data_IF_513025676106
#
_entry.id   IF_513025676106
#
_cell.length_a   1.000
_cell.length_b   1.000
_cell.length_c   1.000
_cell.angle_alpha   90.00
_cell.angle_beta   90.00
_cell.angle_gamma   90.00
#
_symmetry.space_group_name_H-M   'P 1'
#
loop_
_entity.id
_entity.type
_entity.pdbx_description
1 polymer ?
#
# COMPACT_ATOMS: atom_id res chain seq x y z
N UNK A 1 11.81 -30.41 -28.67
CA UNK A 1 11.86 -29.09 -29.25
C UNK A 1 10.52 -28.10 -28.39
N UNK A 2 9.72 -28.25 -28.72
CA UNK A 2 8.21 -27.77 -28.23
C UNK A 2 8.70 -27.79 -26.29
N UNK A 3 8.30 -28.55 -25.68
CA UNK A 3 8.35 -29.36 -24.53
C UNK A 3 10.04 -28.45 -23.55
N UNK A 4 10.78 -28.47 -24.27
CA UNK A 4 11.87 -27.12 -23.69
C UNK A 4 11.52 -26.11 -24.03
N UNK A 5 11.14 -25.30 -24.69
CA UNK A 5 10.78 -24.06 -24.76
C UNK A 5 9.70 -23.26 -23.96
N UNK A 6 8.47 -24.39 -23.48
CA UNK A 6 7.45 -24.27 -22.94
C UNK A 6 8.03 -24.14 -21.41
N UNK A 7 9.08 -25.22 -21.05
CA UNK A 7 10.13 -25.39 -19.80
C UNK A 7 10.30 -24.07 -18.94
N UNK A 8 11.40 -24.00 -20.22
CA UNK A 8 12.01 -22.51 -19.77
C UNK A 8 11.09 -21.57 -19.64
N UNK A 9 10.25 -21.13 -20.91
CA UNK A 9 9.31 -20.20 -19.94
C UNK A 9 8.66 -20.34 -18.93
N UNK A 10 7.72 -21.17 -18.58
CA UNK A 10 7.61 -21.49 -17.57
C UNK A 10 7.43 -21.10 -16.24
N UNK A 11 9.52 -21.65 -15.56
CA UNK A 11 10.40 -21.31 -15.14
C UNK A 11 10.98 -19.86 -14.60
N UNK A 12 10.83 -19.59 -16.01
CA UNK A 12 11.29 -18.06 -16.60
C UNK A 12 10.28 -16.95 -15.45
N UNK A 13 8.90 -17.28 -15.96
CA UNK A 13 7.92 -16.91 -15.30
C UNK A 13 7.19 -16.96 -13.79
N UNK A 14 7.46 -18.35 -13.67
CA UNK A 14 7.05 -18.64 -12.27
C UNK A 14 7.55 -18.67 -11.29
N UNK A 15 9.26 -18.77 -11.49
CA UNK A 15 10.10 -18.80 -9.90
C UNK A 15 10.16 -17.57 -9.54
N UNK A 16 10.62 -16.68 -9.73
CA UNK A 16 10.25 -14.82 -9.35
C UNK A 16 8.85 -14.77 -9.20
N UNK A 17 7.95 -14.27 -10.08
CA UNK A 17 6.48 -14.56 -9.24
C UNK A 17 6.47 -15.43 -7.68
N UNK A 18 6.27 -16.41 -7.95
CA UNK A 18 6.23 -17.41 -6.08
C UNK A 18 7.16 -16.54 -5.42
N UNK A 19 8.68 -16.47 -5.84
CA UNK A 19 9.58 -15.53 -4.54
C UNK A 19 8.96 -14.35 -4.85
N UNK A 20 8.51 -13.32 -5.18
CA UNK A 20 7.84 -11.99 -4.84
C UNK A 20 6.52 -12.50 -3.95
N UNK A 21 5.99 -13.26 -4.16
CA UNK A 21 4.77 -13.69 -3.28
C UNK A 21 5.08 -14.35 -1.93
N UNK A 22 5.75 -15.24 -1.89
CA UNK A 22 6.52 -15.32 -0.65
C UNK A 22 7.61 -14.30 0.46
N UNK A 23 8.18 -13.72 -0.41
CA UNK A 23 8.65 -12.14 0.10
C UNK A 23 7.30 -11.48 0.97
N UNK A 24 6.21 -11.36 -0.31
CA UNK A 24 5.35 -9.86 0.34
C UNK A 24 4.01 -10.59 1.46
N UNK A 25 4.54 -12.05 1.50
CA UNK A 25 3.53 -12.62 2.63
C UNK A 25 4.45 -12.62 4.07
N UNK A 26 5.63 -13.03 3.78
CA UNK A 26 6.48 -13.24 5.32
C UNK A 26 6.54 -11.63 5.17
N UNK A 27 6.82 -10.60 4.92
CA UNK A 27 6.90 -8.94 4.97
C UNK A 27 5.31 -8.79 6.12
N UNK A 28 4.47 -9.27 5.54
CA UNK A 28 2.88 -9.46 6.43
C UNK A 28 2.35 -9.54 7.69
N UNK A 29 3.33 -10.62 7.86
CA UNK A 29 3.62 -11.40 8.98
C UNK A 29 4.75 -10.84 10.02
N UNK A 30 6.13 -10.40 9.42
CA UNK A 30 6.79 -9.73 10.40
C UNK A 30 7.34 -8.15 10.48
N UNK A 31 6.28 -7.60 9.18
CA UNK A 31 6.41 -6.07 9.48
C UNK A 31 5.66 -5.59 11.00
N UNK A 32 6.83 -4.93 11.65
CA UNK A 32 6.62 -4.07 13.11
C UNK A 32 5.94 -2.87 12.41
N UNK A 33 6.24 -2.65 11.57
CA UNK A 33 5.33 -0.93 11.46
C UNK A 33 4.37 -1.12 10.97
N UNK A 34 4.16 -2.12 10.19
CA UNK A 34 2.47 -2.67 10.10
C UNK A 34 1.60 -2.96 11.47
N UNK A 35 2.34 -3.55 12.11
CA UNK A 35 1.68 -4.57 13.31
C UNK A 35 1.47 -3.02 14.48
N UNK A 36 2.22 -1.85 14.30
CA UNK A 36 2.01 -0.95 15.10
C UNK A 36 0.93 -0.10 14.28
N UNK A 37 1.16 0.24 13.14
CA UNK A 37 0.12 0.64 12.23
C UNK A 37 -1.62 -0.06 12.78
N UNK A 38 -1.51 -1.27 12.33
CA UNK A 38 -2.83 -1.93 12.75
C UNK A 38 -3.53 -1.55 14.20
N UNK A 39 -2.63 -1.70 15.15
CA UNK A 39 -2.97 -1.51 16.76
C UNK A 39 -3.39 -0.14 16.61
N UNK A 40 -2.97 0.72 16.03
CA UNK A 40 -3.38 2.40 16.36
C UNK A 40 -4.70 2.51 15.28
N UNK A 41 -4.98 1.33 14.68
CA UNK A 41 -6.00 1.30 13.78
C UNK A 41 -7.32 0.87 14.29
N UNK A 42 -7.11 -0.39 15.33
CA UNK A 42 -7.62 -1.20 16.71
C UNK A 42 -7.82 0.25 18.18
N UNK A 43 -7.05 0.85 18.15
CA UNK A 43 -7.52 1.83 19.68
C UNK A 43 -7.91 2.44 18.63
N UNK A 44 -7.88 3.38 17.76
CA UNK A 44 -9.04 4.35 17.41
C UNK A 44 -10.42 3.66 17.06
N UNK A 45 -10.26 2.65 16.70
CA UNK A 45 -12.10 1.75 16.57
C UNK A 45 -11.90 1.74 17.79
N UNK A 46 -11.57 1.42 18.61
CA UNK A 46 -12.18 0.87 19.97
C UNK A 46 -12.49 2.54 20.91
N UNK A 47 -12.19 3.30 20.78
CA UNK A 47 -12.14 4.95 21.04
C UNK A 47 -13.60 5.59 20.73
N UNK A 48 -14.01 5.31 19.15
CA UNK A 48 -14.76 5.66 18.62
C UNK A 48 -16.19 4.97 18.89
N UNK A 49 -15.95 3.31 19.11
CA UNK A 49 -17.21 2.41 19.32
C UNK A 49 -17.03 2.30 21.02
N UNK A 50 -16.54 3.33 22.24
CA UNK A 50 -16.93 3.58 23.39
C UNK A 50 -18.90 3.10 23.95
N UNK A 51 -18.66 2.19 24.18
CA UNK A 51 -20.06 2.18 24.61
C UNK A 51 -21.20 1.32 23.49
N UNK A 52 -20.58 1.25 22.47
CA UNK A 52 -21.42 0.06 21.70
C UNK A 52 -20.67 -1.38 21.74
N UNK A 53 -21.54 -2.44 20.94
CA UNK A 53 -20.82 -3.73 20.92
C UNK A 53 -19.36 -3.96 20.54
N UNK A 54 -18.49 -2.84 19.89
CA UNK A 54 -17.53 -2.93 19.31
C UNK A 54 -16.56 -1.96 20.22
N UNK A 55 -16.94 -1.45 21.14
CA UNK A 55 -16.06 -0.52 21.64
C UNK A 55 -14.70 -0.90 22.75
N UNK A 56 -14.93 -2.65 22.81
CA UNK A 56 -13.42 -3.15 23.53
C UNK A 56 -13.26 -4.32 22.72
N UNK A 57 -13.43 -4.17 21.53
CA UNK A 57 -12.49 -5.30 20.52
C UNK A 57 -11.25 -5.42 20.71
N UNK A 58 -10.37 -6.78 20.74
CA UNK A 58 -9.47 -7.35 21.05
C UNK A 58 -9.01 -7.23 19.56
N UNK A 59 -9.62 -7.44 18.46
CA UNK A 59 -8.98 -7.44 16.98
C UNK A 59 -9.98 -7.08 16.28
N UNK A 60 -9.84 -7.05 14.99
CA UNK A 60 -10.56 -6.40 13.90
C UNK A 60 -10.39 -7.48 12.40
N UNK A 61 -11.05 -7.64 11.43
CA UNK A 61 -10.92 -8.16 9.79
C UNK A 61 -10.40 -7.26 9.32
N UNK A 62 -9.25 -7.86 8.87
CA UNK A 62 -8.72 -7.11 7.61
C UNK A 62 -9.35 -6.22 6.68
N UNK A 63 -10.69 -6.76 6.27
CA UNK A 63 -11.35 -6.09 5.51
C UNK A 63 -12.08 -4.82 5.95
N UNK A 64 -11.66 -4.72 7.45
CA UNK A 64 -12.69 -3.40 7.80
C UNK A 64 -11.54 -2.30 7.52
N UNK A 65 -10.25 -2.44 7.17
CA UNK A 65 -9.00 -1.51 7.05
C UNK A 65 -9.64 -0.36 5.81
N UNK A 66 -10.57 -0.86 5.02
CA UNK A 66 -10.82 -0.39 3.58
C UNK A 66 -12.12 0.57 4.44
N UNK A 67 -13.25 0.33 5.13
CA UNK A 67 -13.95 1.39 5.79
C UNK A 67 -13.81 2.55 6.19
N UNK A 68 -12.03 2.35 6.59
CA UNK A 68 -11.54 3.76 7.29
C UNK A 68 -11.79 5.18 6.29
N UNK A 69 -11.79 5.02 5.04
CA UNK A 69 -12.32 5.91 3.90
C UNK A 69 -13.47 5.85 3.74
N UNK A 70 -14.58 5.41 4.46
CA UNK A 70 -16.34 5.91 4.39
C UNK A 70 -16.43 6.31 5.60
N UNK A 71 -16.00 6.29 6.44
CA UNK A 71 -16.56 7.11 7.54
C UNK A 71 -15.95 8.71 7.66
N UNK A 72 -16.99 9.38 7.22
CA UNK A 72 -16.81 10.59 7.30
C UNK A 72 -16.60 11.53 8.46
N UNK A 73 -15.98 12.49 8.62
CA UNK A 73 -16.34 13.55 9.54
C UNK A 73 -17.57 14.36 8.91
N UNK A 74 -17.86 15.45 10.42
CA UNK A 74 -18.80 16.54 10.03
C UNK A 74 -18.26 16.93 8.69
N UNK A 75 -17.13 17.32 8.49
CA UNK A 75 -16.59 17.72 7.09
C UNK A 75 -16.69 16.52 6.16
N UNK A 76 -17.39 16.71 5.34
CA UNK A 76 -17.37 15.48 4.41
C UNK A 76 -16.39 14.95 3.37
N UNK A 77 -15.45 16.13 3.31
CA UNK A 77 -14.15 16.14 2.42
C UNK A 77 -13.09 15.57 3.79
N UNK A 78 -13.59 14.88 4.69
CA UNK A 78 -12.18 14.54 6.18
C UNK A 78 -12.99 12.97 6.23
N UNK A 79 -11.93 12.47 6.52
CA UNK A 79 -12.78 10.67 6.79
C UNK A 79 -11.65 10.02 7.66
N UNK A 80 -11.83 8.83 8.55
CA UNK A 80 -11.17 8.60 9.51
C UNK A 80 -9.69 8.59 8.95
N UNK A 81 -9.97 7.32 7.50
CA UNK A 81 -8.59 7.48 7.16
C UNK A 81 -7.68 8.76 7.38
N UNK A 82 -8.30 9.53 6.74
CA UNK A 82 -7.26 11.05 7.35
C UNK A 82 -7.03 11.27 8.26
N UNK A 83 -7.90 11.49 9.47
CA UNK A 83 -7.62 11.79 10.79
C UNK A 83 -6.31 10.69 11.46
N UNK A 84 -6.33 9.46 10.85
CA UNK A 84 -5.10 8.19 11.14
C UNK A 84 -3.91 8.98 10.46
N UNK A 85 -4.03 8.99 9.46
CA UNK A 85 -2.88 9.29 8.36
C UNK A 85 -2.39 10.91 9.15
N UNK A 86 -3.48 11.72 9.51
CA UNK A 86 -2.41 13.04 10.40
C UNK A 86 -2.15 12.68 11.58
N UNK A 87 -2.56 11.53 12.69
CA UNK A 87 -2.22 11.23 14.03
C UNK A 87 -0.72 10.34 13.86
N UNK A 88 -0.65 9.60 12.77
CA UNK A 88 0.46 8.40 12.52
C UNK A 88 1.47 10.14 11.61
N UNK A 89 1.39 11.28 10.85
CA UNK A 89 2.47 11.84 10.77
C UNK A 89 3.06 13.02 11.95
N UNK A 90 1.90 13.28 12.94
CA UNK A 90 2.06 13.95 14.09
C UNK A 90 2.98 13.06 15.08
N UNK A 91 2.67 11.63 15.26
CA UNK A 91 3.45 10.89 16.16
C UNK A 91 4.03 9.83 16.02
N UNK A 92 3.63 9.56 15.29
CA UNK A 92 4.48 8.08 14.79
C UNK A 92 5.01 8.32 13.26
N UNK A 93 5.91 9.11 12.52
CA UNK A 93 6.16 9.18 11.18
C UNK A 93 6.47 7.83 10.53
N UNK A 94 7.26 7.41 11.50
CA UNK A 94 7.94 6.42 10.99
C UNK A 94 7.11 4.76 10.52
N UNK A 95 5.45 4.88 10.71
CA UNK A 95 4.35 4.20 10.27
C UNK A 95 4.40 4.77 8.34
N UNK A 96 4.51 5.67 7.99
CA UNK A 96 4.13 6.26 6.50
C UNK A 96 5.02 5.41 5.71
N UNK A 97 6.25 4.82 6.20
CA UNK A 97 7.15 4.14 5.13
C UNK A 97 7.05 2.52 5.28
N UNK A 98 5.49 2.57 6.13
CA UNK A 98 5.21 1.29 5.96
C UNK A 98 4.84 0.21 4.16
N UNK A 99 4.76 1.47 3.53
CA UNK A 99 4.85 0.96 2.03
C UNK A 99 5.89 0.40 1.43
N UNK A 100 7.16 1.00 1.46
CA UNK A 100 8.72 1.04 1.29
C UNK A 100 8.69 -0.68 1.80
N UNK A 101 8.18 -1.47 2.51
CA UNK A 101 8.50 -3.02 3.10
C UNK A 101 7.91 -3.83 1.80
N UNK A 102 6.55 -3.20 1.34
CA UNK A 102 6.23 -3.96 0.81
C UNK A 102 6.19 -3.96 -0.90
N UNK A 103 7.26 -3.45 -1.63
CA UNK A 103 7.86 -3.62 -2.86
C UNK A 103 6.70 -4.13 -3.99
N UNK A 104 6.85 -5.03 -3.67
CA UNK A 104 5.91 -6.57 -4.88
C UNK A 104 4.68 -6.76 -4.50
N UNK A 105 3.59 -5.99 -3.91
CA UNK A 105 2.37 -6.05 -3.18
C UNK A 105 1.63 -5.89 -4.14
N UNK A 106 1.43 -5.01 -4.72
CA UNK A 106 0.49 -4.52 -6.61
C UNK A 106 0.83 -5.99 -7.48
N UNK A 107 1.97 -6.11 -7.86
CA UNK A 107 2.58 -7.50 -8.62
C UNK A 107 1.51 -8.67 -8.27
N UNK A 108 1.59 -8.50 -6.84
CA UNK A 108 1.47 -10.35 -5.70
C UNK A 108 -0.10 -10.14 -5.93
N UNK A 109 -0.62 -8.98 -5.68
CA UNK A 109 -2.18 -9.45 -5.55
C UNK A 109 -2.92 -9.47 -6.67
N UNK A 110 -2.23 -9.52 -8.11
CA UNK A 110 -2.76 -9.86 -9.33
C UNK A 110 -2.56 -11.28 -9.57
N UNK A 111 -1.50 -12.07 -8.92
CA UNK A 111 -1.33 -12.91 -9.23
C UNK A 111 -1.96 -14.31 -8.79
N UNK A 112 -2.57 -15.17 -9.65
CA UNK A 112 -3.17 -16.50 -9.52
C UNK A 112 -2.44 -17.37 -9.35
N UNK A 113 -2.54 -17.75 -7.75
CA UNK A 113 -2.02 -19.33 -7.24
C UNK A 113 -2.28 -20.27 -8.03
N UNK A 114 -3.19 -20.75 -7.80
CA UNK A 114 -4.13 -21.72 -8.18
C UNK A 114 -3.66 -21.92 -10.07
N UNK A 115 -3.61 -20.73 -10.77
CA UNK A 115 -3.78 -21.27 -12.14
C UNK A 115 -2.20 -21.45 -11.77
N UNK A 116 -1.07 -20.84 -11.42
CA UNK A 116 0.15 -21.59 -11.43
C UNK A 116 0.74 -22.80 -11.34
N UNK A 117 0.39 -23.17 -10.07
CA UNK A 117 0.08 -24.60 -9.52
C UNK A 117 -0.65 -25.70 -10.50
N UNK A 118 -1.62 -25.07 -11.25
CA UNK A 118 -2.16 -26.15 -11.98
C UNK A 118 -1.31 -26.26 -13.38
N UNK A 119 -0.28 -25.25 -14.04
CA UNK A 119 0.42 -25.04 -15.17
C UNK A 119 1.76 -26.28 -14.32
N UNK A 120 1.97 -25.85 -13.16
CA UNK A 120 3.35 -26.41 -12.53
C UNK A 120 2.97 -28.15 -12.70
N UNK A 121 2.29 -28.73 -12.38
CA UNK A 121 1.07 -29.74 -12.27
C UNK A 121 1.35 -30.49 -13.45
N UNK A 122 0.75 -29.66 -14.23
CA UNK A 122 0.50 -29.96 -15.76
C UNK A 122 1.95 -30.46 -16.51
N UNK A 123 3.17 -29.39 -16.47
CA UNK A 123 4.26 -30.23 -16.51
C UNK A 123 5.25 -31.23 -15.96
N UNK A 124 4.60 -31.29 -14.59
CA UNK A 124 5.45 -32.11 -14.11
C UNK A 124 5.21 -33.84 -14.21
N UNK A 125 3.75 -33.89 -14.72
CA UNK A 125 3.07 -35.06 -15.27
C UNK A 125 3.56 -34.97 -16.74
N UNK A 126 3.98 -34.26 -17.92
CA UNK A 126 4.22 -34.35 -18.52
C UNK A 126 6.23 -34.83 -19.24
N UNK A 127 6.73 -34.14 -17.94
CA UNK A 127 8.57 -34.32 -17.94
C UNK A 127 8.44 -35.67 -16.90
N UNK A 128 7.16 -36.38 -16.34
CA UNK A 128 7.24 -37.65 -16.15
C UNK A 128 7.33 -38.66 -17.25
N UNK A 129 6.25 -38.46 -17.91
CA UNK A 129 6.09 -39.42 -19.36
C UNK A 129 7.51 -39.43 -20.11
N UNK A 130 8.01 -38.12 -20.24
CA UNK A 130 9.25 -37.57 -20.99
C UNK A 130 10.61 -38.99 -20.43
N UNK A 131 10.93 -38.60 -19.32
CA UNK A 131 11.23 -39.45 -18.26
C UNK A 131 11.36 -41.23 -18.87
N UNK A 132 10.22 -41.57 -18.66
CA UNK A 132 9.68 -42.82 -18.83
C UNK A 132 9.55 -43.44 -19.98
N UNK A 133 10.29 -42.44 -21.19
CA UNK A 133 10.03 -42.62 -22.75
C UNK A 133 11.70 -42.77 -22.66
N UNK A 134 12.49 -42.04 -22.29
CA UNK A 134 13.61 -42.37 -23.07
C UNK A 134 14.19 -42.99 -21.89
N UNK A 135 13.76 -43.54 -20.43
CA UNK A 135 14.49 -44.58 -19.93
C UNK A 135 14.26 -46.25 -20.78
N UNK A 136 13.37 -46.19 -21.91
CA UNK A 136 13.27 -47.14 -22.70
C UNK A 136 14.16 -47.15 -24.08
N UNK A 137 14.87 -46.26 -23.98
CA UNK A 137 15.74 -46.18 -25.35
C UNK A 137 17.12 -46.20 -24.92
N UNK A 138 17.73 -47.31 -25.67
CA UNK A 138 19.23 -48.13 -25.33
C UNK A 138 20.09 -47.16 -25.86
N UNK A 139 20.24 -45.64 -26.08
CA UNK A 139 21.42 -45.10 -26.68
C UNK A 139 20.84 -43.45 -26.87
N UNK A 140 19.93 -42.95 -25.83
CA UNK A 140 19.49 -41.43 -25.66
C UNK A 140 20.36 -40.16 -26.09
N UNK A 141 19.81 -39.51 -26.76
CA UNK A 141 20.54 -38.29 -27.06
C UNK A 141 21.03 -37.33 -25.41
N UNK A 142 22.58 -37.55 -25.46
CA UNK A 142 23.40 -36.74 -24.13
C UNK A 142 22.44 -35.25 -23.87
N UNK A 143 22.12 -34.45 -24.89
CA UNK A 143 21.47 -33.05 -24.53
C UNK A 143 20.26 -33.49 -24.04
N UNK A 144 19.21 -34.72 -24.59
CA UNK A 144 18.03 -34.74 -23.84
C UNK A 144 18.34 -35.31 -22.34
N UNK A 145 19.22 -35.86 -22.18
CA UNK A 145 19.34 -36.48 -20.56
C UNK A 145 20.06 -35.47 -19.87
N UNK A 146 20.99 -34.74 -20.47
CA UNK A 146 21.03 -33.06 -19.66
C UNK A 146 20.00 -32.18 -19.22
N UNK A 147 19.13 -31.88 -20.69
CA UNK A 147 17.66 -31.14 -20.06
C UNK A 147 16.88 -32.04 -19.15
N UNK A 148 16.43 -33.19 -19.23
CA UNK A 148 15.60 -34.12 -18.06
C UNK A 148 16.14 -33.74 -16.81
N UNK A 149 17.93 -33.67 -16.52
CA UNK A 149 18.52 -33.27 -15.21
C UNK A 149 17.58 -31.99 -14.99
N UNK A 150 18.14 -30.95 -16.05
CA UNK A 150 17.66 -29.56 -15.30
C UNK A 150 16.51 -29.20 -15.26
N UNK A 151 15.60 -30.05 -15.85
CA UNK A 151 13.83 -29.51 -15.85
C UNK A 151 13.60 -30.63 -14.56
N UNK A 152 13.96 -31.44 -14.47
CA UNK A 152 13.70 -32.44 -12.80
C UNK A 152 14.30 -31.06 -11.39
N UNK A 153 15.00 -30.63 -11.36
CA UNK A 153 15.74 -29.84 -10.88
C UNK A 153 15.18 -28.45 -10.50
N UNK A 154 14.41 -27.82 -11.71
CA UNK A 154 13.70 -26.87 -12.00
C UNK A 154 12.33 -27.22 -11.27
N UNK A 155 12.03 -28.08 -11.40
CA UNK A 155 10.51 -28.84 -10.80
C UNK A 155 10.61 -28.59 -9.26
N UNK A 156 11.51 -29.44 -9.10
CA UNK A 156 11.65 -30.22 -7.56
C UNK A 156 11.54 -28.59 -6.80
N UNK A 157 12.20 -27.40 -7.60
CA UNK A 157 12.62 -26.19 -6.91
C UNK A 157 11.28 -25.06 -6.93
N UNK A 158 10.33 -24.91 -8.12
CA UNK A 158 8.92 -24.73 -8.36
C UNK A 158 7.98 -25.40 -7.44
N UNK A 159 7.83 -26.99 -7.10
CA UNK A 159 7.32 -27.00 -5.90
C UNK A 159 7.73 -26.95 -4.58
N UNK A 160 8.94 -26.88 -4.49
CA UNK A 160 9.06 -26.39 -3.31
C UNK A 160 8.90 -25.14 -2.64
N UNK A 161 8.66 -24.13 -3.61
CA UNK A 161 8.19 -22.52 -4.03
C UNK A 161 6.71 -22.68 -3.68
N UNK A 162 5.75 -23.21 -4.31
CA UNK A 162 4.46 -23.53 -3.90
C UNK A 162 3.73 -24.50 -2.68
N UNK A 163 4.96 -25.19 -2.24
CA UNK A 163 4.25 -25.74 -0.52
C UNK A 163 4.60 -24.72 0.12
N UNK A 164 6.04 -23.72 0.15
CA UNK A 164 6.50 -22.90 1.10
C UNK A 164 5.47 -21.33 1.07
N UNK A 165 4.75 -21.19 0.22
CA UNK A 165 3.32 -20.02 -0.36
C UNK A 165 2.38 -20.60 0.21
N UNK A 166 1.87 -22.15 0.06
CA UNK A 166 0.75 -22.34 1.01
C UNK A 166 0.80 -22.34 2.62
N UNK A 167 2.32 -22.92 3.17
CA UNK A 167 2.49 -22.93 4.74
C UNK A 167 2.59 -21.63 4.95
N UNK A 168 3.35 -20.29 4.18
CA UNK A 168 3.08 -18.78 4.81
C UNK A 168 1.64 -18.34 4.25
N UNK A 169 0.76 -19.06 3.88
CA UNK A 169 -0.86 -18.29 3.28
C UNK A 169 -1.53 -18.77 4.32
N UNK A 170 -1.18 -19.94 5.08
CA UNK A 170 -1.56 -20.33 6.41
C UNK A 170 -1.16 -20.03 7.93
N UNK A 171 0.19 -19.42 7.43
CA UNK A 171 0.61 -18.37 8.86
C UNK A 171 0.02 -16.91 8.96
N UNK A 172 -0.28 -16.63 7.60
CA UNK A 172 -0.77 -14.99 7.36
C UNK A 172 -2.02 -15.45 8.07
N UNK A 173 -3.00 -16.50 7.49
CA UNK A 173 -4.33 -16.67 8.23
C UNK A 173 -4.48 -16.81 9.54
N UNK A 174 -3.64 -17.23 10.02
CA UNK A 174 -3.51 -17.44 11.49
C UNK A 174 -2.85 -16.18 12.07
N UNK A 175 -1.87 -15.30 11.39
CA UNK A 175 -1.50 -14.33 12.22
C UNK A 175 -2.68 -13.65 12.43
N UNK A 176 -3.31 -13.08 11.53
CA UNK A 176 -4.57 -12.34 11.23
C UNK A 176 -5.69 -12.65 11.81
N UNK A 177 -5.90 -14.12 12.43
CA UNK A 177 -7.00 -14.42 13.19
C UNK A 177 -8.25 -14.83 12.16
N UNK A 178 -7.82 -14.90 10.62
CA UNK A 178 -9.01 -15.76 9.39
C UNK A 178 -9.09 -16.90 9.77
N UNK A 179 -10.12 -17.42 8.93
CA UNK A 179 -10.13 -19.08 9.22
C UNK A 179 -9.20 -19.52 7.71
N UNK A 180 -8.48 -20.21 8.25
CA UNK A 180 -7.42 -20.87 7.08
C UNK A 180 -8.54 -21.54 5.74
N UNK A 181 -9.45 -22.24 6.10
CA UNK A 181 -10.50 -22.69 4.75
C UNK A 181 -11.15 -21.80 3.82
N UNK A 182 -11.29 -20.29 4.63
CA UNK A 182 -11.98 -19.52 3.64
C UNK A 182 -11.07 -18.46 3.33
N UNK A 183 -9.93 -18.31 4.02
CA UNK A 183 -8.59 -17.32 3.65
C UNK A 183 -8.28 -17.34 2.34
N UNK A 184 -8.48 -16.06 1.61
CA UNK A 184 -7.70 -16.33 -0.09
C UNK A 184 -6.61 -15.16 0.52
N UNK A 185 -5.54 -15.37 -0.20
CA UNK A 185 -4.48 -15.08 -0.21
C UNK A 185 -4.18 -13.47 -1.37
N UNK A 186 -4.32 -14.12 -2.49
CA UNK A 186 -4.99 -13.11 -3.40
C UNK A 186 -5.72 -11.45 -2.65
N UNK A 187 -6.78 -12.01 -2.08
CA UNK A 187 -7.86 -10.57 -1.21
C UNK A 187 -7.26 -10.24 -0.15
N UNK A 188 -6.58 -10.96 0.66
CA UNK A 188 -5.68 -10.36 1.57
C UNK A 188 -4.77 -9.57 0.55
N UNK A 189 -3.96 -10.02 0.36
CA UNK A 189 -2.83 -8.65 -0.63
C UNK A 189 -3.53 -7.47 -1.29
N UNK A 190 -4.57 -7.55 -2.03
CA UNK A 190 -5.79 -6.81 -2.68
C UNK A 190 -6.20 -5.76 -1.65
N UNK A 191 -6.16 -6.27 -0.16
CA UNK A 191 -6.94 -5.63 0.61
C UNK A 191 -5.96 -4.28 1.24
N UNK A 192 -4.40 -4.76 1.56
CA UNK A 192 -3.39 -4.01 2.10
C UNK A 192 -3.30 -3.47 0.76
N UNK A 193 -2.69 -3.68 -0.61
CA UNK A 193 -2.75 -2.57 -1.61
C UNK A 193 -3.71 -1.78 -1.68
N UNK A 194 -5.00 -1.61 -1.21
CA UNK A 194 -5.95 -0.94 -1.73
C UNK A 194 -5.93 0.33 -0.16
N UNK A 195 -5.83 -0.67 0.76
CA UNK A 195 -5.28 0.31 1.98
C UNK A 195 -3.98 1.53 1.86
N UNK A 196 -3.06 0.58 1.60
CA UNK A 196 -2.07 1.83 1.42
C UNK A 196 -2.15 2.71 0.15
N UNK A 197 -2.86 2.22 -0.73
CA UNK A 197 -3.30 3.22 -1.85
C UNK A 197 -4.05 4.42 -0.86
N UNK A 198 -5.35 4.26 -0.48
CA UNK A 198 -6.05 5.23 -0.01
C UNK A 198 -5.08 6.01 1.15
N UNK A 199 -4.13 5.16 1.50
CA UNK A 199 -3.53 6.34 2.82
C UNK A 199 -2.56 7.20 2.21
N UNK A 200 -1.75 6.82 0.71
CA UNK A 200 -1.31 7.66 -0.14
C UNK A 200 -1.78 9.05 -0.43
N UNK A 201 -3.06 8.67 -0.87
CA UNK A 201 -4.57 9.58 -1.38
C UNK A 201 -5.44 10.59 0.00
N UNK A 202 -5.02 9.91 0.82
CA UNK A 202 -5.01 10.95 2.06
C UNK A 202 -4.24 11.85 2.05
N UNK A 203 -2.94 11.18 2.26
CA UNK A 203 -1.73 12.03 3.03
C UNK A 203 -1.58 13.42 1.47
N UNK A 204 -2.02 13.09 0.67
CA UNK A 204 -1.94 13.90 -0.82
C UNK A 204 -2.82 14.89 -0.25
N UNK A 205 -4.09 14.46 0.08
CA UNK A 205 -5.54 15.27 0.29
C UNK A 205 -4.83 16.90 1.55
N UNK A 206 -4.57 16.08 2.23
CA UNK A 206 -4.39 16.77 3.86
C UNK A 206 -2.99 17.90 3.43
N UNK A 207 -1.56 17.16 2.61
CA UNK A 207 -1.09 18.05 2.53
C UNK A 207 -1.70 19.54 1.39
N UNK A 208 -2.61 19.16 0.51
CA UNK A 208 -3.41 20.25 -0.48
C UNK A 208 -4.21 21.16 0.53
N UNK A 209 -4.94 20.81 1.55
CA UNK A 209 -5.32 21.45 2.50
C UNK A 209 -5.16 22.42 3.07
N UNK A 210 -3.25 21.62 3.95
CA UNK A 210 -2.65 22.63 4.52
C UNK A 210 -1.73 23.76 3.53
N UNK A 211 -2.01 23.50 2.40
CA UNK A 211 -1.15 25.01 1.78
C UNK A 211 -2.36 25.71 1.18
N UNK A 212 -3.85 25.07 0.88
CA UNK A 212 -5.20 25.46 1.08
C UNK A 212 -5.27 27.02 1.75
N UNK A 213 -5.03 26.39 3.22
CA UNK A 213 -5.06 27.28 4.07
C UNK A 213 -4.25 28.26 4.95
N UNK A 214 -2.91 27.96 4.44
CA UNK A 214 -1.72 28.95 4.32
C UNK A 214 -1.86 29.64 3.54
N UNK A 215 -2.70 29.41 2.16
CA UNK A 215 -2.92 30.43 1.09
C UNK A 215 -3.49 31.48 1.69
N UNK A 216 -5.04 31.00 2.17
CA UNK A 216 -6.26 31.92 2.03
C UNK A 216 -5.46 32.66 3.47
N UNK A 217 -4.68 32.39 4.88
CA UNK A 217 -4.41 33.22 5.57
C UNK A 217 -3.74 33.86 5.15
N UNK A 218 -2.31 34.15 4.33
CA UNK A 218 -1.84 34.86 3.61
C UNK A 218 -2.64 35.83 2.87
N UNK A 219 -3.72 35.56 1.99
CA UNK A 219 -4.65 36.54 1.27
C UNK A 219 -5.40 37.56 1.98
N UNK A 220 -5.75 36.70 3.42
CA UNK A 220 -6.45 37.23 4.30
C UNK A 220 -5.69 38.42 5.11
N UNK A 221 -3.98 37.95 5.50
CA UNK A 221 -3.81 39.12 6.11
C UNK A 221 -2.93 40.31 5.08
N UNK A 222 -2.75 40.03 3.86
CA UNK A 222 -2.54 40.97 3.08
C UNK A 222 -3.60 41.78 2.56
N UNK A 223 -4.94 41.20 2.80
CA UNK A 223 -6.53 42.00 2.60
C UNK A 223 -6.38 42.94 4.00
N UNK A 224 -5.75 42.53 4.96
CA UNK A 224 -6.18 43.89 6.20
C UNK A 224 -4.87 44.36 6.07
N UNK A 225 -3.91 43.99 5.70
CA UNK A 225 -2.28 44.45 5.38
C UNK A 225 -3.45 46.34 4.80
N UNK A 226 -2.95 47.23 5.43
CA UNK A 226 -3.66 48.61 5.75
C UNK A 226 -3.28 49.75 3.98
N UNK A 227 -4.18 49.88 3.49
CA UNK A 227 -4.12 50.52 2.30
C UNK A 227 -3.80 52.45 2.75
N UNK A 228 -2.94 52.64 2.92
CA UNK A 228 -2.67 54.13 2.84
C UNK A 228 -3.59 54.62 2.04
N UNK A 229 -3.47 54.87 0.96
CA UNK A 229 -4.18 55.50 0.07
C UNK A 229 -5.97 55.37 0.00
N UNK A 230 -6.37 54.11 0.57
CA UNK A 230 -7.55 54.04 1.09
C UNK A 230 -8.12 54.81 1.97
N UNK A 231 -7.33 54.82 2.72
CA UNK A 231 -7.46 55.76 3.99
C UNK A 231 -7.24 57.19 3.74
N UNK A 232 -6.62 57.73 3.32
CA UNK A 232 -6.67 59.41 2.38
C UNK A 232 -7.53 59.31 1.95
N UNK A 233 -8.25 58.45 0.90
CA UNK A 233 -9.43 59.39 0.01
C UNK A 233 -11.07 58.70 0.78
N UNK A 234 -10.52 57.93 2.04
CA UNK A 234 -11.92 58.09 3.20
C UNK A 234 -11.85 59.62 3.85
N UNK A 235 -10.60 60.00 4.47
CA UNK A 235 -10.15 61.04 5.18
C UNK A 235 -10.54 62.18 4.16
N UNK A 236 -10.15 62.12 3.32
CA UNK A 236 -10.49 63.34 1.78
C UNK A 236 -12.53 63.54 1.79
N UNK A 237 -12.89 62.20 1.84
CA UNK A 237 -14.55 62.84 1.54
C UNK A 237 -15.31 62.74 3.23
N UNK A 238 -14.83 62.33 4.05
CA UNK A 238 -15.66 62.57 5.55
C UNK A 238 -15.00 63.89 5.78
N UNK A 239 -14.02 64.32 5.22
CA UNK A 239 -13.50 66.01 5.50
C UNK A 239 -13.01 66.03 6.78
N UNK A 240 -12.95 64.96 7.47
CA UNK A 240 -11.56 64.64 8.62
C UNK A 240 -9.62 64.70 8.10
N UNK A 241 -9.77 65.07 7.52
CA UNK A 241 -8.38 66.41 7.09
C UNK A 241 -7.69 67.07 7.99
N UNK A 242 -6.68 66.23 9.02
CA UNK A 242 -6.15 67.33 9.66
C UNK A 242 -5.77 68.58 8.80
N UNK A 243 -6.52 70.00 9.49
CA UNK A 243 -5.48 71.40 8.98
C UNK A 243 -4.07 71.12 8.81
N UNK A 244 -3.24 70.82 7.84
CA UNK A 244 -1.80 71.61 7.33
C UNK A 244 -1.20 71.37 8.69
N UNK A 245 -0.24 70.55 9.49
CA UNK A 245 0.71 70.87 10.59
C UNK A 245 1.49 69.78 10.13
N UNK A 246 3.14 69.85 9.86
CA UNK A 246 3.68 68.91 9.35
C UNK A 246 3.63 68.50 8.09
N UNK A 247 4.45 69.00 7.10
CA UNK A 247 5.47 68.60 6.53
C UNK A 247 6.49 67.83 6.87
N UNK A 248 6.69 66.45 6.77
CA UNK A 248 7.49 65.65 6.26
C UNK A 248 8.70 65.44 5.06
N UNK A 249 9.28 66.54 4.49
CA UNK A 249 9.65 66.63 3.20
C UNK A 249 10.44 65.20 3.21
N UNK A 250 9.67 64.43 2.57
CA UNK A 250 10.62 63.01 1.79
C UNK A 250 11.58 63.01 1.24
N UNK A 251 12.98 63.23 1.57
CA UNK A 251 14.25 63.58 1.06
C UNK A 251 14.70 61.97 0.87
N UNK A 252 14.70 61.94 -0.92
CA UNK A 252 15.38 60.19 -1.07
C UNK A 252 17.07 60.60 -1.44
N UNK A 253 17.33 59.93 -0.41
CA UNK A 253 18.56 59.74 -0.52
C UNK A 253 18.89 58.54 -1.82
N UNK A 254 20.31 58.63 -2.58
CA UNK A 254 20.60 58.21 -3.41
C UNK A 254 21.70 56.96 -3.02
#
# INVERSE_FOLDING_TARGET
>A
MLLREEFHSCSHWFGPALDKLIETVKALITSETLCGLLHLVLDLGNFLNEGKSFGAATAFKIESLLKLSDVRSVNPKFTLLHFLVQVVQQHYPHYLSVRDEFPHLKESCGVCTEAISKEIQKLQCRLKVMVNQVEKEDDPPEDLLTFIETAKTEMDQLEARTVRLTELTNQCADYFSEERSSFRLSSCLQTFSTFFTKMDSAEQELRQMDLEQKKAKKTEEGLCEFDPNLEISMMKRTGLMPANDYLWEYSPRM
#
